data_IF_604596010928
#
_entry.id   IF_604596010928
#
_cell.length_a   1.000
_cell.length_b   1.000
_cell.length_c   1.000
_cell.angle_alpha   90.00
_cell.angle_beta   90.00
_cell.angle_gamma   90.00
#
_symmetry.space_group_name_H-M   'P 1'
#
loop_
_entity.id
_entity.type
_entity.pdbx_description
1 polymer ?
#
# COMPACT_ATOMS: atom_id res chain seq x y z
N UNK A 1 22.59 23.23 1.94
CA UNK A 1 21.85 22.12 1.44
C UNK A 1 21.67 21.99 0.33
N UNK A 2 22.36 21.38 -0.11
CA UNK A 2 22.11 21.32 -1.93
C UNK A 2 20.64 20.36 -2.17
N UNK A 3 19.64 21.21 -2.67
CA UNK A 3 18.19 20.79 -3.39
C UNK A 3 18.55 19.57 -4.21
N UNK A 4 18.57 18.47 -3.74
CA UNK A 4 18.12 17.04 -4.48
C UNK A 4 16.80 16.83 -5.04
N UNK A 5 17.30 17.27 -6.39
CA UNK A 5 16.55 17.39 -7.88
C UNK A 5 16.48 16.40 -7.91
N UNK A 6 15.20 15.54 -8.68
CA UNK A 6 14.70 14.21 -8.73
C UNK A 6 14.60 14.30 -10.32
N UNK A 7 15.50 13.50 -10.83
CA UNK A 7 15.55 13.47 -12.31
C UNK A 7 14.28 13.05 -13.33
N UNK A 8 13.80 13.22 -14.39
CA UNK A 8 12.44 13.25 -14.92
C UNK A 8 12.78 11.62 -14.75
N UNK A 9 13.69 10.75 -15.38
CA UNK A 9 13.71 9.25 -15.45
C UNK A 9 13.74 8.96 -14.28
N UNK A 10 14.06 9.51 -13.29
CA UNK A 10 14.07 8.69 -11.88
C UNK A 10 12.28 9.07 -11.53
N UNK A 11 12.02 10.05 -11.97
CA UNK A 11 10.46 10.45 -11.42
C UNK A 11 9.15 9.42 -12.42
N UNK A 12 9.86 9.28 -13.60
CA UNK A 12 9.31 8.31 -14.27
C UNK A 12 8.85 6.84 -13.83
N UNK A 13 10.07 6.38 -13.34
CA UNK A 13 10.50 4.79 -12.51
C UNK A 13 9.49 5.17 -11.16
N UNK A 14 9.38 6.27 -10.39
CA UNK A 14 8.49 6.07 -9.26
C UNK A 14 7.34 6.48 -9.58
N UNK A 15 6.78 7.08 -10.62
CA UNK A 15 5.33 6.67 -11.02
C UNK A 15 5.10 5.55 -11.51
N UNK A 16 5.68 4.47 -12.48
CA UNK A 16 5.54 3.25 -12.83
C UNK A 16 5.18 2.42 -11.37
N UNK A 17 6.72 2.12 -10.03
CA UNK A 17 6.11 1.42 -8.95
C UNK A 17 4.94 2.45 -8.28
N UNK A 18 4.60 3.56 -8.47
CA UNK A 18 2.95 3.86 -7.61
C UNK A 18 2.17 2.83 -8.44
N UNK A 19 1.95 3.26 -9.97
CA UNK A 19 0.63 3.02 -10.78
C UNK A 19 0.81 1.40 -10.32
N UNK A 20 1.76 0.68 -10.28
CA UNK A 20 2.03 -0.74 -9.90
C UNK A 20 1.47 -1.03 -8.26
N UNK A 21 1.82 -0.49 -7.34
CA UNK A 21 1.14 -0.59 -5.74
C UNK A 21 -0.33 -0.27 -5.67
N UNK A 22 -0.81 0.70 -6.58
CA UNK A 22 -1.78 1.25 -6.48
C UNK A 22 -3.07 0.46 -7.60
N UNK A 23 -2.74 -0.17 -8.24
CA UNK A 23 -3.40 -1.70 -8.84
C UNK A 23 -3.44 -2.58 -7.69
N UNK A 24 -2.45 -2.98 -7.09
CA UNK A 24 -2.23 -4.12 -5.89
C UNK A 24 -3.12 -3.72 -4.86
N UNK A 25 -3.43 -2.37 -4.70
CA UNK A 25 -3.96 -2.19 -3.66
C UNK A 25 -5.47 -2.06 -4.03
N UNK A 26 -5.86 -1.56 -4.85
CA UNK A 26 -7.48 -1.49 -5.45
C UNK A 26 -7.60 -3.22 -5.57
N UNK A 27 -6.64 -3.76 -6.43
CA UNK A 27 -6.92 -5.27 -6.60
C UNK A 27 -7.78 -6.06 -4.88
N UNK A 28 -6.92 -5.71 -4.29
CA UNK A 28 -6.64 -6.51 -2.53
C UNK A 28 -7.97 -5.81 -2.23
N UNK A 29 -8.40 -4.59 -2.14
CA UNK A 29 -9.57 -3.65 -1.34
C UNK A 29 -11.09 -4.63 -2.51
N UNK A 30 -11.12 -4.90 -3.67
CA UNK A 30 -11.74 -5.08 -4.51
C UNK A 30 -12.33 -6.40 -3.98
N UNK A 31 -11.10 -7.16 -3.71
CA UNK A 31 -11.68 -8.46 -3.10
C UNK A 31 -12.11 -8.55 -1.91
N UNK A 32 -11.62 -7.80 -0.87
CA UNK A 32 -12.11 -7.32 0.50
C UNK A 32 -13.79 -6.96 0.29
N UNK A 33 -14.40 -6.49 -0.46
CA UNK A 33 -15.14 -5.30 -0.64
C UNK A 33 -16.12 -6.76 -0.96
N UNK A 34 -16.02 -7.42 -2.35
CA UNK A 34 -16.60 -8.46 -2.56
C UNK A 34 -17.17 -9.46 -1.68
N UNK A 35 -15.93 -9.74 -1.05
CA UNK A 35 -16.12 -10.59 0.47
C UNK A 35 -17.45 -10.46 1.51
N UNK A 36 -17.13 -9.02 1.91
CA UNK A 36 -17.82 -8.38 2.33
C UNK A 36 -19.93 -8.47 1.97
N UNK A 37 -19.83 -8.07 0.78
CA UNK A 37 -20.75 -8.06 0.10
C UNK A 37 -21.36 -9.62 0.47
N UNK A 38 -20.73 -10.13 -0.07
CA UNK A 38 -20.72 -11.79 0.20
C UNK A 38 -21.03 -12.31 1.45
N UNK A 39 -20.68 -11.59 2.67
CA UNK A 39 -20.81 -12.13 4.07
C UNK A 39 -22.18 -12.03 4.64
N UNK A 40 -22.51 -10.45 3.74
CA UNK A 40 -23.88 -9.90 4.51
C UNK A 40 -24.72 -11.10 3.81
N UNK A 41 -24.86 -11.97 3.04
CA UNK A 41 -25.93 -12.44 2.43
C UNK A 41 -25.77 -14.37 2.04
N UNK A 42 -24.50 -14.65 3.36
CA UNK A 42 -23.68 -15.93 3.15
C UNK A 42 -22.66 -15.85 4.27
N UNK A 43 -23.42 -15.47 5.48
CA UNK A 43 -22.45 -15.52 7.14
C UNK A 43 -21.08 -16.86 6.37
N UNK A 44 -20.99 -18.09 6.05
CA UNK A 44 -19.85 -18.36 5.70
C UNK A 44 -19.01 -17.68 5.26
N UNK A 45 -18.43 -16.63 4.23
CA UNK A 45 -18.38 -16.08 3.77
C UNK A 45 -17.06 -15.06 5.14
N UNK A 46 -17.93 -14.60 6.05
CA UNK A 46 -17.37 -14.20 7.12
C UNK A 46 -15.59 -14.39 7.51
N UNK A 47 -15.62 -15.78 7.49
CA UNK A 47 -14.49 -16.48 8.03
C UNK A 47 -13.51 -16.31 6.77
N UNK A 48 -13.65 -15.93 5.55
CA UNK A 48 -13.04 -15.94 4.31
C UNK A 48 -12.62 -14.78 4.22
N UNK A 49 -13.51 -13.72 4.77
CA UNK A 49 -13.66 -12.29 4.59
C UNK A 49 -11.81 -11.96 5.83
N UNK A 50 -12.52 -12.24 6.87
CA UNK A 50 -11.42 -12.28 7.81
C UNK A 50 -9.95 -12.81 7.78
N UNK A 51 -9.86 -13.87 6.83
CA UNK A 51 -8.41 -14.46 6.73
C UNK A 51 -7.57 -13.37 5.65
N UNK A 52 -8.87 -12.69 4.73
CA UNK A 52 -8.23 -11.79 3.53
C UNK A 52 -7.67 -10.95 4.28
N UNK A 53 -8.67 -9.90 5.43
CA UNK A 53 -7.97 -8.55 5.65
C UNK A 53 -6.82 -9.14 6.32
N UNK A 54 -6.70 -10.42 7.26
CA UNK A 54 -5.25 -10.49 8.18
C UNK A 54 -4.03 -10.98 7.56
N UNK A 55 -4.64 -11.00 5.98
CA UNK A 55 -3.25 -11.51 5.14
C UNK A 55 -3.16 -10.33 4.20
N UNK A 56 -4.10 -9.66 3.43
CA UNK A 56 -3.77 -8.80 2.91
C UNK A 56 -3.67 -7.23 3.14
N UNK A 57 -3.94 -7.07 4.42
CA UNK A 57 -3.68 -5.57 4.85
C UNK A 57 -2.44 -5.47 5.12
N UNK A 58 -1.71 -6.24 6.05
CA UNK A 58 0.02 -5.46 6.37
C UNK A 58 0.80 -5.75 5.04
N UNK A 59 0.11 -6.65 3.96
CA UNK A 59 0.75 -6.49 2.64
C UNK A 59 0.74 -4.88 1.77
N UNK A 60 -0.55 -4.71 2.20
CA UNK A 60 -0.60 -2.96 1.79
C UNK A 60 0.03 -2.39 2.30
N UNK A 61 -0.01 -2.00 4.36
CA UNK A 61 0.81 -1.26 4.47
C UNK A 61 2.35 -1.53 4.17
N UNK A 62 3.18 -2.83 4.10
CA UNK A 62 4.13 -2.92 3.86
C UNK A 62 4.58 -2.36 1.94
N UNK A 63 3.81 -2.62 1.21
CA UNK A 63 4.16 -2.00 0.08
C UNK A 63 3.81 -0.25 0.13
N UNK A 64 3.00 0.10 1.13
CA UNK A 64 2.57 1.38 0.61
C UNK A 64 4.43 2.59 1.51
N UNK A 65 4.82 1.27 3.00
CA UNK A 65 5.96 1.82 3.83
C UNK A 65 7.02 1.85 2.34
N UNK A 66 8.05 0.42 1.26
CA UNK A 66 8.57 0.16 0.75
C UNK A 66 8.64 1.36 -0.18
N UNK A 67 7.46 1.78 -0.70
CA UNK A 67 7.25 2.99 -1.76
C UNK A 67 7.79 4.60 -1.10
N UNK A 68 7.57 4.51 0.25
CA UNK A 68 7.82 6.07 0.90
C UNK A 68 8.94 6.04 0.96
N UNK A 69 9.61 4.82 1.59
CA UNK A 69 11.03 4.86 1.77
C UNK A 69 11.81 4.92 0.37
N UNK A 70 11.30 4.41 -0.74
CA UNK A 70 12.10 4.73 -2.20
C UNK A 70 11.70 6.06 -2.05
N UNK A 71 10.86 7.11 -2.40
CA UNK A 71 10.33 8.03 -2.63
C UNK A 71 11.14 9.10 -1.82
N UNK A 72 11.07 8.54 -0.40
CA UNK A 72 11.76 9.66 0.49
C UNK A 72 13.61 9.92 0.20
N UNK A 73 14.19 8.70 -0.36
CA UNK A 73 15.74 8.31 -0.78
C UNK A 73 15.91 9.05 -1.69
N UNK A 74 15.03 9.00 -2.91
CA UNK A 74 14.87 9.74 -3.78
C UNK A 74 14.80 11.43 -3.75
N UNK A 75 14.08 11.55 -3.29
CA UNK A 75 13.57 12.96 -2.64
C UNK A 75 14.69 13.85 -1.87
N UNK A 76 16.00 12.84 -1.17
CA UNK A 76 16.88 13.43 -0.22
C UNK A 76 16.04 13.43 1.05
N UNK A 77 14.64 13.21 1.50
CA UNK A 77 14.13 13.74 2.62
C UNK A 77 14.24 12.47 3.85
N UNK A 78 14.74 12.97 4.93
CA UNK A 78 14.97 11.62 6.21
C UNK A 78 13.93 11.31 6.23
N UNK A 79 13.82 9.67 6.13
CA UNK A 79 12.43 8.90 6.98
C UNK A 79 11.78 9.67 7.96
N UNK A 80 10.92 10.51 8.02
CA UNK A 80 10.47 11.00 9.67
C UNK A 80 9.38 9.44 9.82
N UNK A 81 10.18 8.68 10.94
CA UNK A 81 9.34 7.78 10.76
C UNK A 81 7.58 7.48 11.38
N UNK A 82 7.15 6.75 10.76
CA UNK A 82 5.18 7.08 11.09
C UNK A 82 5.45 6.44 12.73
N UNK A 83 4.78 6.89 13.34
CA UNK A 83 4.58 6.70 14.29
C UNK A 83 3.93 5.08 14.75
N UNK A 84 4.45 4.24 14.63
CA UNK A 84 4.27 2.71 15.02
C UNK A 84 3.52 3.23 16.52
N UNK A 85 2.38 3.16 16.40
CA UNK A 85 1.70 3.28 17.69
C UNK A 85 0.32 3.11 16.77
N UNK A 86 -0.32 1.96 16.65
CA UNK A 86 -1.80 1.21 16.61
C UNK A 86 -1.84 0.92 17.95
N UNK A 87 -2.86 1.83 18.68
CA UNK A 87 -3.14 1.27 20.23
C UNK A 87 -3.53 -0.44 19.86
#
# INVERSE_FOLDING_TARGET
>A
MSEKTISDAELKELQAKYSEIKHSVNNALAVMMALSEMSQRRPDYAEKLASTVLTKAPQIVSSLQEFTEALNEKAGLKPEGFPTTIA
#
